data_IF_253268266317
#
_entry.id   IF_253268266317
#
_cell.length_a   1.000
_cell.length_b   1.000
_cell.length_c   1.000
_cell.angle_alpha   90.00
_cell.angle_beta   90.00
_cell.angle_gamma   90.00
#
_symmetry.space_group_name_H-M   'P 1'
#
loop_
_entity.id
_entity.type
_entity.pdbx_description
1 polymer ?
#
# COMPACT_ATOMS: atom_id res chain seq x y z
N UNK A 1 56.24 -82.62 -27.16
CA UNK A 1 56.48 -81.81 -26.43
C UNK A 1 55.61 -80.36 -27.60
N UNK A 2 54.83 -79.49 -26.67
CA UNK A 2 54.24 -78.16 -27.00
C UNK A 2 54.38 -77.25 -26.26
N UNK A 3 54.42 -76.22 -26.32
CA UNK A 3 54.00 -75.02 -25.47
C UNK A 3 52.90 -74.33 -25.73
N UNK A 4 52.01 -73.97 -24.44
CA UNK A 4 50.85 -73.23 -24.34
C UNK A 4 51.20 -71.31 -24.92
N UNK A 5 51.26 -71.02 -26.11
CA UNK A 5 51.27 -70.02 -26.33
C UNK A 5 49.54 -69.09 -26.73
N UNK A 6 48.73 -68.76 -25.85
CA UNK A 6 47.57 -68.04 -26.27
C UNK A 6 46.96 -67.16 -25.47
N UNK A 7 47.52 -67.02 -23.76
CA UNK A 7 46.44 -66.88 -22.77
C UNK A 7 46.81 -65.43 -22.57
N UNK A 8 48.11 -64.62 -22.83
CA UNK A 8 48.44 -63.84 -22.37
C UNK A 8 47.41 -62.09 -23.26
N UNK A 9 47.43 -62.61 -24.44
CA UNK A 9 46.71 -61.50 -25.44
C UNK A 9 44.83 -61.18 -25.43
N UNK A 10 44.62 -61.91 -24.18
CA UNK A 10 43.25 -61.78 -24.13
C UNK A 10 42.71 -61.26 -23.17
N UNK A 11 43.54 -60.96 -21.79
CA UNK A 11 43.80 -59.99 -20.61
C UNK A 11 43.91 -58.65 -20.70
N UNK A 12 45.12 -58.41 -21.93
CA UNK A 12 45.05 -57.36 -22.38
C UNK A 12 44.17 -56.25 -23.34
N UNK A 13 43.38 -56.78 -23.88
CA UNK A 13 42.41 -56.48 -24.85
C UNK A 13 41.22 -56.22 -23.64
N UNK A 14 41.08 -57.05 -22.74
CA UNK A 14 40.00 -56.87 -21.69
C UNK A 14 40.31 -55.54 -20.74
N UNK A 15 41.50 -55.54 -20.28
CA UNK A 15 41.76 -54.49 -19.67
C UNK A 15 41.90 -52.72 -20.26
N UNK A 16 42.35 -53.02 -21.74
CA UNK A 16 42.25 -51.96 -22.85
C UNK A 16 40.45 -51.74 -23.26
N UNK A 17 39.52 -52.70 -23.06
CA UNK A 17 38.33 -52.53 -23.30
C UNK A 17 37.69 -52.04 -21.81
N UNK A 18 37.77 -52.32 -20.73
CA UNK A 18 37.64 -51.67 -19.74
C UNK A 18 38.44 -50.53 -19.14
N UNK A 19 39.31 -49.90 -19.56
CA UNK A 19 39.97 -49.01 -19.11
C UNK A 19 39.60 -47.65 -20.01
N UNK A 20 38.80 -48.18 -21.73
CA UNK A 20 38.25 -47.02 -22.15
C UNK A 20 36.78 -46.95 -21.80
N UNK A 21 35.89 -47.65 -21.47
CA UNK A 21 34.95 -47.72 -20.94
C UNK A 21 34.68 -47.17 -19.58
N UNK A 22 35.83 -47.36 -18.56
CA UNK A 22 35.77 -46.38 -17.69
C UNK A 22 36.74 -44.76 -17.82
N UNK A 23 36.82 -44.46 -18.82
CA UNK A 23 37.27 -43.12 -19.04
C UNK A 23 36.16 -42.28 -20.14
N UNK A 24 35.27 -43.66 -21.06
CA UNK A 24 34.37 -42.71 -21.43
C UNK A 24 32.97 -42.51 -20.45
N UNK A 25 33.12 -43.37 -19.31
CA UNK A 25 32.25 -42.76 -18.08
C UNK A 25 32.74 -41.19 -17.10
N UNK A 26 33.72 -40.89 -17.46
CA UNK A 26 34.06 -39.50 -17.13
C UNK A 26 33.92 -38.34 -17.55
N UNK A 27 33.47 -38.78 -19.03
CA UNK A 27 32.50 -37.22 -19.51
C UNK A 27 31.43 -37.12 -18.69
N UNK A 28 31.17 -36.76 -17.48
CA UNK A 28 30.15 -35.82 -16.55
C UNK A 28 30.27 -34.82 -17.79
N UNK A 29 28.82 -34.78 -18.33
CA UNK A 29 28.40 -33.55 -18.93
C UNK A 29 28.24 -32.38 -18.37
N UNK A 30 29.37 -31.71 -17.78
CA UNK A 30 29.22 -30.27 -16.97
C UNK A 30 28.15 -29.74 -17.93
N UNK A 31 26.51 -29.88 -18.05
CA UNK A 31 25.47 -29.08 -18.05
C UNK A 31 25.98 -27.51 -17.89
N UNK A 32 26.47 -26.89 -18.56
CA UNK A 32 26.15 -25.40 -18.34
C UNK A 32 24.92 -25.26 -17.90
N UNK A 33 24.56 -24.68 -16.65
CA UNK A 33 23.25 -24.26 -15.65
C UNK A 33 23.02 -23.71 -17.07
N UNK A 34 22.06 -23.72 -17.72
CA UNK A 34 21.62 -22.10 -18.06
C UNK A 34 20.83 -21.30 -17.40
N UNK A 35 20.73 -19.86 -17.37
CA UNK A 35 20.19 -18.79 -16.93
C UNK A 35 19.03 -19.04 -16.19
N UNK A 36 17.89 -19.90 -16.92
CA UNK A 36 16.93 -20.59 -16.36
C UNK A 36 16.72 -21.69 -15.48
N UNK A 37 17.74 -22.27 -14.69
CA UNK A 37 17.57 -23.30 -14.22
C UNK A 37 19.11 -22.86 -13.02
N UNK A 38 18.52 -23.16 -11.88
CA UNK A 38 19.10 -23.06 -10.63
C UNK A 38 19.22 -21.87 -10.17
N UNK A 39 18.68 -21.24 -10.24
CA UNK A 39 18.48 -20.03 -9.48
C UNK A 39 17.34 -20.27 -8.65
N UNK A 40 17.46 -19.10 -7.49
CA UNK A 40 16.53 -19.52 -6.12
C UNK A 40 14.83 -18.33 -6.60
N UNK A 41 13.95 -19.58 -6.57
CA UNK A 41 12.23 -18.89 -6.91
C UNK A 41 11.81 -18.33 -6.10
N UNK A 42 12.08 -18.53 -5.00
CA UNK A 42 11.53 -17.43 -4.03
C UNK A 42 11.85 -15.79 -4.50
N UNK A 43 13.60 -16.16 -4.38
CA UNK A 43 13.87 -14.55 -4.27
C UNK A 43 13.37 -13.66 -5.58
N UNK A 44 13.72 -15.12 -6.79
CA UNK A 44 13.28 -14.76 -8.13
C UNK A 44 11.74 -14.33 -8.30
N UNK A 45 10.91 -14.68 -7.22
CA UNK A 45 9.28 -14.05 -7.15
C UNK A 45 9.45 -12.73 -6.55
N UNK A 46 10.37 -11.95 -5.52
CA UNK A 46 10.20 -11.10 -4.59
C UNK A 46 10.84 -10.29 -5.73
N UNK A 47 12.37 -10.32 -6.32
CA UNK A 47 12.66 -9.63 -7.24
C UNK A 47 11.82 -8.97 -8.55
N UNK A 48 10.76 -10.29 -9.09
CA UNK A 48 10.06 -10.11 -10.51
C UNK A 48 9.18 -8.90 -10.04
N UNK A 49 8.08 -9.10 -8.71
CA UNK A 49 7.52 -8.82 -8.26
C UNK A 49 7.96 -6.81 -7.83
N UNK A 50 9.11 -6.77 -7.76
CA UNK A 50 9.51 -4.98 -7.32
C UNK A 50 10.49 -4.52 -8.75
N UNK A 51 10.65 -5.56 -9.77
CA UNK A 51 11.25 -4.74 -11.00
C UNK A 51 10.69 -5.12 -12.40
N UNK A 52 9.40 -6.40 -12.41
CA UNK A 52 9.03 -6.39 -13.72
C UNK A 52 7.50 -6.40 -13.55
N UNK A 53 7.19 -7.06 -12.55
CA UNK A 53 5.53 -7.13 -12.42
C UNK A 53 4.92 -6.13 -12.88
N UNK A 54 5.05 -4.35 -12.38
CA UNK A 54 5.17 -3.22 -13.29
C UNK A 54 4.04 -3.66 -14.52
N UNK A 55 4.79 -4.49 -15.45
CA UNK A 55 4.94 -4.05 -16.97
C UNK A 55 4.59 -5.60 -17.13
N UNK A 56 5.09 -6.50 -16.86
CA UNK A 56 4.99 -7.60 -17.52
C UNK A 56 4.17 -8.48 -16.29
N UNK A 57 3.24 -9.72 -17.15
CA UNK A 57 3.02 -11.00 -16.27
C UNK A 57 3.39 -11.79 -16.49
N UNK A 58 4.01 -12.75 -15.87
CA UNK A 58 4.61 -13.95 -15.54
C UNK A 58 3.51 -15.01 -16.56
N UNK A 59 2.42 -15.11 -16.94
CA UNK A 59 1.13 -15.35 -18.43
C UNK A 59 1.41 -15.17 -19.56
N UNK A 60 0.54 -15.57 -20.15
CA UNK A 60 0.83 -15.06 -21.34
C UNK A 60 -0.55 -13.26 -21.56
N UNK A 61 -1.09 -13.04 -20.49
CA UNK A 61 -1.74 -11.95 -19.98
C UNK A 61 -0.12 -10.82 -20.89
N UNK A 62 -1.27 -9.98 -21.63
CA UNK A 62 -0.58 -8.49 -22.35
C UNK A 62 -0.85 -7.37 -20.69
N UNK A 63 0.29 -6.79 -20.14
CA UNK A 63 -0.51 -5.29 -19.30
C UNK A 63 0.37 -4.38 -20.24
N UNK A 64 1.53 -4.16 -19.40
CA UNK A 64 2.08 -3.06 -20.33
C UNK A 64 2.97 -3.27 -21.42
N UNK A 65 3.74 -4.42 -21.50
CA UNK A 65 4.22 -5.05 -21.63
C UNK A 65 3.72 -6.36 -22.08
N UNK A 66 4.48 -7.37 -23.27
CA UNK A 66 4.11 -8.75 -23.73
C UNK A 66 4.65 -9.94 -22.70
N UNK A 67 3.40 -10.63 -22.77
CA UNK A 67 3.10 -11.63 -20.89
C UNK A 67 4.78 -12.23 -21.48
N UNK A 68 5.02 -13.12 -20.49
CA UNK A 68 6.60 -13.89 -20.44
C UNK A 68 6.61 -15.63 -20.46
N UNK A 69 4.72 -15.94 -20.31
CA UNK A 69 4.81 -17.63 -20.63
C UNK A 69 5.47 -18.14 -21.51
N UNK A 70 6.17 -19.06 -21.14
CA UNK A 70 7.11 -20.02 -22.34
C UNK A 70 8.26 -18.92 -22.18
N UNK A 71 8.95 -17.62 -21.89
CA UNK A 71 9.72 -17.38 -22.44
C UNK A 71 11.16 -17.78 -22.69
N UNK A 72 11.23 -18.79 -21.61
CA UNK A 72 12.72 -19.72 -21.86
C UNK A 72 12.62 -20.68 -23.37
N UNK A 73 11.59 -20.84 -23.72
CA UNK A 73 11.75 -21.73 -24.83
C UNK A 73 11.89 -20.77 -25.97
N UNK A 74 10.94 -19.39 -26.02
CA UNK A 74 11.02 -18.69 -26.77
C UNK A 74 12.34 -17.44 -27.22
N UNK A 75 13.32 -17.77 -25.99
CA UNK A 75 14.63 -16.93 -26.02
C UNK A 75 15.18 -17.38 -27.34
N UNK A 76 15.65 -16.61 -27.89
CA UNK A 76 16.79 -17.56 -29.00
C UNK A 76 17.94 -16.34 -29.51
N UNK A 77 18.52 -15.64 -28.12
CA UNK A 77 19.53 -15.86 -27.84
C UNK A 77 20.31 -16.14 -27.14
N UNK A 78 21.85 -15.48 -26.65
CA UNK A 78 22.51 -16.13 -25.33
C UNK A 78 22.07 -15.81 -24.37
N UNK A 79 22.24 -16.44 -23.26
CA UNK A 79 22.13 -15.93 -22.04
C UNK A 79 22.77 -14.51 -21.66
N UNK A 80 23.86 -14.27 -21.97
CA UNK A 80 24.57 -12.96 -21.55
C UNK A 80 24.04 -11.93 -21.91
N UNK A 81 23.47 -11.95 -23.75
CA UNK A 81 22.43 -11.14 -24.23
C UNK A 81 21.09 -11.45 -23.32
N UNK A 82 20.64 -11.88 -22.87
CA UNK A 82 19.23 -11.62 -22.06
C UNK A 82 19.96 -10.76 -20.82
N UNK A 83 21.11 -10.90 -20.06
CA UNK A 83 21.33 -10.41 -18.92
C UNK A 83 21.49 -8.96 -19.47
N UNK A 84 21.86 -8.54 -20.74
CA UNK A 84 22.38 -7.43 -21.51
C UNK A 84 21.30 -6.68 -21.62
N UNK A 85 20.07 -7.29 -22.50
CA UNK A 85 18.91 -7.09 -22.89
C UNK A 85 18.31 -6.37 -21.74
N UNK A 86 18.09 -6.81 -20.47
CA UNK A 86 17.44 -5.90 -19.45
C UNK A 86 17.99 -5.32 -18.63
N UNK A 87 19.33 -5.75 -18.63
CA UNK A 87 20.13 -4.54 -18.04
C UNK A 87 20.07 -3.07 -18.55
N UNK A 88 20.06 -3.24 -20.21
CA UNK A 88 20.31 -2.20 -21.41
C UNK A 88 19.86 -2.34 -22.20
N UNK A 89 18.59 -2.12 -22.49
CA UNK A 89 17.79 -3.09 -23.63
C UNK A 89 18.61 -2.42 -25.04
N UNK A 90 18.59 -0.73 -25.31
CA UNK A 90 19.38 -0.29 -26.00
C UNK A 90 21.11 -0.73 -26.05
N UNK A 91 21.67 -0.35 -25.56
CA UNK A 91 23.06 -1.37 -25.39
C UNK A 91 23.18 -2.60 -26.06
N UNK A 92 21.96 -3.68 -25.76
CA UNK A 92 22.14 -4.79 -25.98
C UNK A 92 21.46 -4.85 -27.45
N UNK A 93 20.55 -3.75 -28.31
CA UNK A 93 20.31 -3.54 -29.61
C UNK A 93 21.57 -2.83 -30.68
N UNK A 94 22.53 -2.33 -30.00
CA UNK A 94 23.86 -2.07 -30.47
C UNK A 94 24.34 -3.29 -31.17
N UNK A 95 24.15 -4.34 -30.45
CA UNK A 95 25.54 -5.67 -30.23
C UNK A 95 24.99 -6.08 -32.11
N UNK A 96 24.08 -5.91 -32.54
CA UNK A 96 23.40 -6.14 -33.76
C UNK A 96 23.03 -7.87 -33.88
N UNK A 97 22.51 -8.32 -33.02
CA UNK A 97 22.46 -9.43 -33.48
C UNK A 97 20.88 -9.77 -33.52
N UNK A 98 20.36 -10.84 -34.43
CA UNK A 98 19.72 -10.86 -35.52
C UNK A 98 18.02 -10.95 -34.49
N UNK A 99 18.36 -11.74 -33.34
CA UNK A 99 17.06 -11.89 -32.59
C UNK A 99 16.57 -10.49 -31.70
N UNK A 100 17.49 -9.89 -31.25
CA UNK A 100 17.17 -8.49 -30.52
C UNK A 100 17.09 -7.94 -30.93
N UNK A 101 17.54 -7.71 -32.76
CA UNK A 101 16.07 -6.97 -33.45
C UNK A 101 14.90 -7.03 -33.70
N UNK A 102 15.12 -8.10 -34.10
CA UNK A 102 13.24 -8.81 -34.23
C UNK A 102 12.81 -8.46 -33.24
N UNK A 103 13.32 -8.34 -31.80
CA UNK A 103 12.60 -7.82 -30.60
C UNK A 103 12.18 -6.85 -30.80
N UNK A 104 13.47 -5.66 -31.28
CA UNK A 104 12.64 -4.59 -31.16
C UNK A 104 11.88 -3.97 -32.23
N UNK A 105 11.95 -4.48 -33.37
CA UNK A 105 10.77 -4.55 -34.77
C UNK A 105 9.73 -4.62 -34.01
N UNK A 106 9.79 -5.68 -33.75
CA UNK A 106 8.06 -6.22 -33.22
C UNK A 106 7.42 -5.82 -31.81
N UNK A 107 8.50 -4.89 -31.30
CA UNK A 107 7.82 -4.48 -29.69
C UNK A 107 7.89 -3.49 -29.33
N UNK A 108 8.90 -2.82 -29.85
CA UNK A 108 9.57 -1.09 -29.36
C UNK A 108 8.35 0.12 -30.45
N UNK A 109 8.04 -0.39 -31.22
CA UNK A 109 7.36 0.34 -32.36
C UNK A 109 5.84 0.54 -31.45
N UNK A 110 5.62 -0.45 -30.78
CA UNK A 110 4.29 -1.05 -29.91
C UNK A 110 3.92 -0.15 -28.66
N UNK A 111 4.87 -0.62 -27.68
CA UNK A 111 5.45 -0.93 -26.10
C UNK A 111 6.48 0.29 -25.84
N UNK A 112 7.11 0.77 -27.04
CA UNK A 112 8.33 1.50 -26.15
C UNK A 112 9.33 0.61 -25.61
N UNK A 113 10.71 1.52 -25.51
CA UNK A 113 11.70 0.98 -24.66
C UNK A 113 11.25 -0.05 -23.74
N UNK A 114 11.64 -0.92 -23.28
CA UNK A 114 12.22 -1.36 -21.73
C UNK A 114 12.96 -0.42 -21.37
N UNK A 115 12.46 -0.26 -19.80
CA UNK A 115 13.64 0.66 -19.41
C UNK A 115 14.27 -0.17 -18.53
N UNK A 116 15.89 0.40 -19.00
CA UNK A 116 16.61 -0.66 -17.95
C UNK A 116 16.95 -0.83 -16.46
N UNK A 117 17.12 -1.86 -16.15
CA UNK A 117 16.57 -2.33 -14.58
C UNK A 117 18.14 -2.66 -13.97
N UNK A 118 18.16 -1.60 -12.72
CA UNK A 118 19.69 -1.98 -11.99
C UNK A 118 19.90 -3.49 -11.41
N UNK A 119 19.55 -4.73 -11.90
CA UNK A 119 19.50 -6.17 -11.19
C UNK A 119 20.74 -6.38 -11.88
N UNK A 120 21.48 -7.39 -10.55
CA UNK A 120 22.68 -7.93 -11.46
C UNK A 120 22.26 -9.16 -11.87
N UNK A 121 23.47 -9.99 -12.70
CA UNK A 121 23.49 -11.26 -13.47
C UNK A 121 22.73 -12.22 -12.86
N UNK A 122 22.92 -12.49 -11.21
CA UNK A 122 22.55 -13.34 -10.01
C UNK A 122 21.06 -13.17 -10.07
N UNK A 123 21.05 -11.72 -9.76
CA UNK A 123 19.60 -11.66 -9.38
C UNK A 123 18.59 -11.74 -10.58
N UNK A 124 18.81 -12.06 -12.15
CA UNK A 124 18.67 -12.26 -13.01
C UNK A 124 18.34 -13.20 -12.98
N UNK A 125 18.81 -14.34 -12.81
CA UNK A 125 19.40 -15.46 -13.03
C UNK A 125 18.33 -16.25 -12.31
N UNK A 126 17.86 -15.91 -10.94
CA UNK A 126 17.03 -15.97 -9.98
C UNK A 126 15.43 -15.86 -10.61
N UNK A 127 15.13 -14.02 -11.08
CA UNK A 127 14.30 -13.93 -11.72
C UNK A 127 13.58 -15.15 -12.73
N UNK A 128 14.61 -15.36 -13.54
CA UNK A 128 14.11 -16.31 -14.86
C UNK A 128 14.33 -17.57 -14.76
N UNK A 129 14.76 -18.23 -13.30
CA UNK A 129 13.72 -19.99 -12.53
C UNK A 129 13.15 -18.88 -12.56
N UNK A 130 12.27 -18.18 -11.63
CA UNK A 130 10.52 -17.91 -11.21
C UNK A 130 10.11 -17.76 -12.45
N UNK A 131 10.47 -17.15 -13.79
CA UNK A 131 9.26 -16.75 -14.47
C UNK A 131 9.00 -18.28 -15.21
N UNK A 132 10.63 -19.26 -15.16
CA UNK A 132 10.63 -20.47 -16.18
C UNK A 132 9.58 -21.36 -15.69
N UNK A 133 9.32 -21.29 -14.05
CA UNK A 133 8.87 -22.02 -13.38
C UNK A 133 8.05 -21.30 -11.64
N UNK A 134 6.95 -20.66 -12.41
CA UNK A 134 6.14 -20.03 -11.15
C UNK A 134 5.53 -20.87 -10.69
N UNK A 135 5.60 -21.09 -9.49
CA UNK A 135 5.23 -21.79 -8.27
C UNK A 135 3.94 -21.79 -8.69
N UNK A 136 2.98 -22.88 -8.95
CA UNK A 136 1.71 -23.45 -9.29
C UNK A 136 1.18 -22.62 -7.60
N UNK A 137 0.78 -21.31 -7.48
CA UNK A 137 -0.06 -20.62 -6.60
C UNK A 137 -1.24 -21.64 -7.71
N UNK A 138 -1.83 -22.36 -6.92
CA UNK A 138 -3.46 -22.37 -7.14
C UNK A 138 -3.67 -21.06 -6.11
N UNK A 139 -4.40 -20.13 -6.81
CA UNK A 139 -4.75 -18.88 -6.58
C UNK A 139 -5.88 -19.74 -6.13
N UNK A 140 -5.90 -20.08 -4.78
CA UNK A 140 -7.06 -20.04 -4.49
C UNK A 140 -7.72 -18.89 -4.46
N UNK A 141 -8.29 -18.94 -5.25
CA UNK A 141 -9.56 -17.77 -5.30
C UNK A 141 -10.38 -17.75 -4.68
N UNK A 142 -10.29 -17.34 -3.46
CA UNK A 142 -11.12 -17.03 -2.24
C UNK A 142 -11.65 -16.23 -2.85
N UNK A 143 -13.21 -16.48 -3.86
CA UNK A 143 -13.95 -15.42 -4.53
C UNK A 143 -14.17 -14.10 -3.41
N UNK A 144 -13.81 -14.48 -1.74
CA UNK A 144 -14.25 -13.28 -1.04
C UNK A 144 -12.48 -12.17 -0.72
N UNK A 145 -11.93 -12.53 -1.83
CA UNK A 145 -10.86 -11.58 -2.16
C UNK A 145 -10.61 -10.92 -3.26
N UNK A 146 -12.05 -10.77 -4.01
CA UNK A 146 -11.69 -10.21 -5.53
C UNK A 146 -11.75 -8.55 -4.93
N UNK A 147 -10.46 -7.89 -5.72
CA UNK A 147 -10.30 -6.35 -5.48
C UNK A 147 -12.09 -5.81 -5.02
N UNK A 148 -12.54 -5.14 -4.19
CA UNK A 148 -13.24 -4.23 -4.51
C UNK A 148 -13.68 -3.74 -5.62
N UNK A 149 -14.84 -3.65 -6.50
CA UNK A 149 -15.37 -3.14 -7.54
C UNK A 149 -15.58 -1.99 -6.72
N UNK A 150 -14.85 -0.61 -6.97
CA UNK A 150 -15.68 0.42 -6.54
C UNK A 150 -16.77 1.38 -6.57
N UNK A 151 -17.91 0.86 -5.71
CA UNK A 151 -18.70 1.27 -5.37
C UNK A 151 -18.36 2.94 -4.52
N UNK A 152 -18.03 3.91 -5.43
CA UNK A 152 -18.04 5.16 -4.95
C UNK A 152 -19.48 5.82 -4.65
N UNK A 153 -20.38 5.20 -3.72
CA UNK A 153 -21.54 5.45 -3.21
C UNK A 153 -21.67 5.77 -1.72
N UNK A 154 -20.57 5.46 -1.25
CA UNK A 154 -19.92 5.27 0.20
C UNK A 154 -19.46 6.78 0.33
N UNK A 155 -19.46 7.79 -0.20
CA UNK A 155 -18.97 8.58 1.07
C UNK A 155 -19.84 8.66 2.05
N UNK A 156 -19.28 9.16 3.01
CA UNK A 156 -20.15 9.31 4.41
C UNK A 156 -21.42 10.11 4.57
N UNK A 157 -22.36 9.84 3.06
CA UNK A 157 -23.79 10.82 3.62
C UNK A 157 -24.08 10.69 5.25
N UNK A 158 -23.81 11.23 6.32
CA UNK A 158 -23.93 11.66 7.13
C UNK A 158 -25.90 11.58 6.98
N UNK A 159 -26.44 10.71 7.49
CA UNK A 159 -27.46 9.90 7.47
C UNK A 159 -28.40 11.02 7.60
N UNK A 160 -28.43 12.03 6.56
CA UNK A 160 -29.56 13.18 6.83
C UNK A 160 -31.22 12.38 7.29
N UNK A 161 -31.37 11.31 6.88
CA UNK A 161 -32.70 10.80 7.13
C UNK A 161 -32.52 10.86 8.79
N UNK A 162 -32.05 10.90 9.45
CA UNK A 162 -32.17 10.91 11.20
C UNK A 162 -32.22 11.84 11.05
N UNK A 163 -31.72 12.94 10.75
CA UNK A 163 -31.72 14.20 11.17
C UNK A 163 -32.94 14.67 10.74
N UNK A 164 -33.66 14.32 9.53
CA UNK A 164 -35.27 14.50 8.55
C UNK A 164 -36.18 13.59 9.77
N UNK A 165 -36.08 12.34 10.56
CA UNK A 165 -37.08 12.01 11.06
C UNK A 165 -36.99 12.93 12.38
N UNK A 166 -35.83 13.47 12.95
CA UNK A 166 -36.00 14.02 14.31
C UNK A 166 -36.47 15.43 13.93
N UNK A 167 -36.37 16.64 12.56
CA UNK A 167 -36.79 17.73 12.62
C UNK A 167 -38.21 17.44 12.49
N UNK A 168 -38.94 16.30 11.97
CA UNK A 168 -40.36 15.65 11.43
C UNK A 168 -41.02 15.48 13.11
N UNK A 169 -40.30 14.40 13.82
CA UNK A 169 -41.09 14.88 15.01
C UNK A 169 -40.91 15.88 15.75
N UNK A 170 -40.04 16.66 15.86
CA UNK A 170 -39.95 17.97 16.30
C UNK A 170 -41.31 19.21 15.87
N UNK A 171 -41.43 19.00 14.63
CA UNK A 171 -42.24 19.72 14.12
C UNK A 171 -43.90 19.59 14.58
N UNK A 172 -44.03 17.59 14.33
CA UNK A 172 -45.23 16.77 14.83
C UNK A 172 -45.31 17.57 16.53
N UNK A 173 -44.72 17.31 17.20
CA UNK A 173 -45.05 17.35 18.70
C UNK A 173 -45.33 18.92 18.74
N UNK A 174 -44.71 20.16 17.62
CA UNK A 174 -44.95 21.24 18.02
C UNK A 174 -46.36 21.45 17.75
N UNK A 175 -46.81 21.22 16.45
CA UNK A 175 -48.59 21.20 15.90
C UNK A 175 -48.95 20.38 17.19
N UNK A 176 -48.81 19.40 17.71
CA UNK A 176 -49.58 18.30 18.71
C UNK A 176 -50.04 19.39 19.90
N UNK A 177 -49.10 20.33 20.48
CA UNK A 177 -48.72 21.14 21.40
C UNK A 177 -49.52 22.41 21.58
N UNK A 178 -49.55 23.03 20.26
CA UNK A 178 -50.11 24.07 19.61
C UNK A 178 -52.22 23.92 19.57
N UNK A 179 -52.17 22.61 19.22
CA UNK A 179 -53.54 22.30 18.98
C UNK A 179 -54.23 22.02 19.90
N UNK A 180 -53.35 20.96 21.06
CA UNK A 180 -54.21 21.03 22.94
C UNK A 180 -53.91 22.44 23.04
N UNK A 181 -53.29 23.20 23.13
CA UNK A 181 -53.49 24.53 23.64
C UNK A 181 -54.68 24.91 22.92
N UNK A 182 -55.08 24.89 21.86
CA UNK A 182 -56.29 25.72 21.22
C UNK A 182 -57.73 24.88 21.58
N UNK A 183 -57.57 23.71 21.90
CA UNK A 183 -59.10 22.81 22.45
C UNK A 183 -58.52 23.38 23.74
N UNK A 184 -57.69 23.43 24.65
CA UNK A 184 -58.24 23.53 26.16
C UNK A 184 -58.28 25.44 26.06
N UNK A 185 -58.13 26.05 25.37
CA UNK A 185 -58.55 27.78 25.30
C UNK A 185 -60.22 27.69 24.99
N UNK A 186 -60.74 26.78 23.95
CA UNK A 186 -62.30 26.65 23.90
C UNK A 186 -62.97 25.72 24.72
N UNK A 187 -62.03 24.66 25.34
CA UNK A 187 -63.03 24.51 26.42
C UNK A 187 -63.27 25.17 27.79
N UNK A 188 -62.42 26.59 28.05
CA UNK A 188 -62.55 27.40 29.02
C UNK A 188 -63.24 28.37 28.69
N UNK A 189 -63.59 28.76 27.29
CA UNK A 189 -64.53 29.80 27.17
C UNK A 189 -65.97 28.78 27.27
N UNK A 190 -66.16 27.30 26.99
CA UNK A 190 -67.15 27.37 26.70
C UNK A 190 -67.80 27.13 28.38
N UNK A 191 -66.80 26.77 29.24
CA UNK A 191 -67.49 26.83 30.66
C UNK A 191 -67.30 27.87 31.32
N UNK A 192 -66.87 29.03 30.96
CA UNK A 192 -66.89 30.00 31.41
C UNK A 192 -68.87 30.81 30.55
N UNK A 193 -69.20 30.63 29.58
CA UNK A 193 -69.93 30.80 29.00
C UNK A 193 -71.33 29.96 29.76
N UNK A 194 -71.08 28.90 30.32
CA UNK A 194 -72.02 28.02 31.26
C UNK A 194 -72.30 28.15 32.89
N UNK A 195 -70.69 28.83 33.48
CA UNK A 195 -71.11 28.91 34.50
C UNK A 195 -70.87 30.31 35.04
N UNK A 196 -71.27 31.37 34.36
CA UNK A 196 -71.23 32.51 34.09
C UNK A 196 -69.90 33.40 35.20
N UNK A 197 -69.21 33.07 35.21
CA UNK A 197 -67.80 33.10 36.12
C UNK A 197 -66.51 33.42 35.19
N UNK A 198 -66.46 34.86 35.20
CA UNK A 198 -65.66 35.56 34.80
C UNK A 198 -64.29 35.18 34.58
N UNK A 199 -63.52 34.59 33.50
CA UNK A 199 -62.54 34.15 32.92
C UNK A 199 -61.42 35.03 33.57
N UNK A 200 -60.09 35.12 34.17
CA UNK A 200 -58.97 35.51 34.55
C UNK A 200 -58.05 35.75 33.09
N UNK A 201 -57.60 36.83 33.04
CA UNK A 201 -57.10 36.93 31.75
C UNK A 201 -55.71 35.79 31.53
N UNK A 202 -55.65 35.16 30.53
CA UNK A 202 -54.87 34.54 30.67
C UNK A 202 -53.61 34.76 30.51
N UNK A 203 -52.51 34.29 31.92
CA UNK A 203 -51.40 34.78 32.07
C UNK A 203 -50.28 34.64 30.79
N UNK A 204 -49.32 34.90 30.58
CA UNK A 204 -48.19 35.20 29.38
C UNK A 204 -47.37 33.62 29.38
N UNK A 205 -46.87 32.95 28.32
CA UNK A 205 -47.13 31.80 28.15
C UNK A 205 -45.56 31.34 29.42
N UNK A 206 -44.62 32.39 28.84
CA UNK A 206 -43.56 32.63 29.99
C UNK A 206 -43.92 32.13 31.44
N UNK A 207 -44.73 32.94 31.67
CA UNK A 207 -45.19 32.80 33.09
C UNK A 207 -45.29 31.72 33.78
N UNK A 208 -46.48 31.02 32.96
CA UNK A 208 -47.41 29.55 32.83
C UNK A 208 -46.37 28.56 32.84
N UNK A 209 -45.22 28.78 31.76
CA UNK A 209 -44.20 27.68 31.81
C UNK A 209 -42.74 27.72 32.84
N UNK A 210 -42.91 29.21 33.27
CA UNK A 210 -42.31 29.13 34.54
C UNK A 210 -42.70 28.53 35.95
N UNK A 211 -44.19 29.02 36.01
CA UNK A 211 -44.44 28.28 37.29
C UNK A 211 -44.81 27.16 37.15
N UNK A 212 -44.58 26.27 35.91
CA UNK A 212 -44.66 24.69 35.57
C UNK A 212 -43.52 24.11 35.73
N UNK A 213 -42.55 25.07 35.90
CA UNK A 213 -40.76 24.15 36.06
C UNK A 213 -40.58 24.51 37.16
N UNK A 214 -41.25 25.48 37.94
CA UNK A 214 -41.26 25.64 39.87
C UNK A 214 -42.19 24.40 40.17
N UNK A 215 -43.34 23.66 39.60
CA UNK A 215 -44.04 23.05 39.97
C UNK A 215 -43.51 21.46 40.12
N UNK A 216 -42.72 21.04 39.30
CA UNK A 216 -42.14 20.27 38.52
C UNK A 216 -40.44 20.31 38.39
N UNK A 217 -39.68 21.24 39.81
CA UNK A 217 -38.27 21.37 40.03
C UNK A 217 -37.72 20.25 39.94
N UNK A 218 -37.92 19.08 40.44
CA UNK A 218 -36.97 17.68 40.21
C UNK A 218 -36.70 16.99 38.65
N UNK A 219 -38.21 17.38 37.80
CA UNK A 219 -38.13 16.94 36.91
C UNK A 219 -37.32 17.37 35.75
N UNK A 220 -37.38 19.11 35.75
CA UNK A 220 -36.48 20.05 35.57
C UNK A 220 -35.33 19.88 35.56
N UNK A 221 -34.46 19.39 37.17
CA UNK A 221 -33.47 19.35 37.38
C UNK A 221 -33.21 18.06 36.79
N UNK A 222 -33.56 17.00 36.39
CA UNK A 222 -32.99 15.99 35.73
C UNK A 222 -32.58 16.04 34.71
N UNK A 223 -33.36 16.94 33.72
CA UNK A 223 -33.59 16.88 32.49
C UNK A 223 -31.96 18.11 32.14
N UNK A 224 -32.10 18.94 33.00
CA UNK A 224 -30.62 19.91 33.09
C UNK A 224 -29.70 18.91 33.46
N UNK A 225 -29.72 18.35 34.44
CA UNK A 225 -28.18 17.47 34.64
C UNK A 225 -27.91 16.61 32.98
N UNK A 226 -29.13 16.07 32.84
CA UNK A 226 -28.84 15.26 31.98
C UNK A 226 -28.47 15.73 30.42
N UNK A 227 -28.66 16.83 29.86
CA UNK A 227 -28.22 17.59 29.13
C UNK A 227 -26.59 18.35 29.45
N UNK A 228 -26.75 18.11 30.36
CA UNK A 228 -25.45 18.66 30.79
C UNK A 228 -24.35 18.12 30.77
N UNK A 229 -24.81 16.98 31.10
CA UNK A 229 -23.33 15.93 31.24
C UNK A 229 -23.52 14.88 29.70
N UNK A 230 -24.65 15.31 28.78
CA UNK A 230 -24.62 15.08 26.96
C UNK A 230 -23.75 16.11 26.86
N UNK A 231 -23.90 17.42 26.96
CA UNK A 231 -22.91 18.56 26.45
C UNK A 231 -21.20 18.31 27.14
N UNK A 232 -21.07 17.97 28.22
CA UNK A 232 -19.75 17.57 28.88
C UNK A 232 -19.39 16.33 27.78
N UNK A 233 -20.32 15.33 27.90
CA UNK A 233 -19.53 13.91 27.02
C UNK A 233 -19.39 14.30 25.64
N UNK A 234 -20.09 15.11 24.83
CA UNK A 234 -19.93 15.30 23.39
C UNK A 234 -18.64 17.06 23.61
N UNK A 235 -18.69 17.55 24.41
CA UNK A 235 -17.40 18.70 24.29
C UNK A 235 -16.24 17.63 24.84
N UNK A 236 -16.02 16.71 25.50
CA UNK A 236 -15.09 15.91 25.57
C UNK A 236 -14.67 15.12 24.52
N UNK A 237 -15.45 14.99 23.44
CA UNK A 237 -15.48 14.15 22.62
C UNK A 237 -14.67 14.98 21.47
N UNK A 238 -15.04 16.01 21.41
CA UNK A 238 -14.71 17.03 20.54
C UNK A 238 -13.54 17.83 20.79
N UNK A 239 -13.07 17.90 21.88
CA UNK A 239 -11.54 18.72 22.28
C UNK A 239 -10.97 17.18 21.94
N UNK A 240 -10.82 16.13 22.10
CA UNK A 240 -10.28 14.68 22.03
C UNK A 240 -10.17 14.44 21.12
N UNK A 241 -10.92 14.44 19.75
CA UNK A 241 -10.68 14.72 18.45
C UNK A 241 -9.38 15.81 17.55
N UNK A 242 -9.81 16.24 18.18
CA UNK A 242 -8.55 17.87 17.88
C UNK A 242 -7.26 16.83 16.98
N UNK A 243 -6.83 17.02 16.36
CA UNK A 243 -5.56 16.18 15.66
C UNK A 243 -5.73 15.15 15.46
N UNK A 244 -6.73 14.81 15.19
CA UNK A 244 -7.17 12.86 14.63
C UNK A 244 -7.70 13.29 13.66
N UNK A 245 -7.01 12.83 12.87
CA UNK A 245 -7.45 13.20 11.24
C UNK A 245 -7.88 11.24 10.42
N UNK A 246 -7.98 10.87 11.21
CA UNK A 246 -8.67 9.39 10.74
C UNK A 246 -9.89 9.26 9.94
N UNK A 247 -9.68 8.60 8.63
CA UNK A 247 -10.67 8.74 7.18
C UNK A 247 -10.59 9.71 6.89
N UNK A 248 -9.70 10.86 6.88
CA UNK A 248 -9.25 11.89 6.03
C UNK A 248 -8.69 11.35 4.54
N UNK A 249 -9.43 12.33 3.64
CA UNK A 249 -8.98 11.73 2.13
C UNK A 249 -9.23 12.79 1.24
N UNK A 250 -8.58 13.88 0.76
CA UNK A 250 -8.58 14.83 0.61
C UNK A 250 -8.97 14.48 -1.42
N UNK A 251 -9.99 15.42 -1.96
CA UNK A 251 -9.85 15.20 -3.47
C UNK A 251 -8.18 15.01 -4.18
N UNK A 252 -8.41 14.93 -4.84
CA UNK A 252 -6.49 14.89 -5.67
C UNK A 252 -7.28 15.55 -7.19
N UNK A 253 -5.75 16.03 -7.67
CA UNK A 253 -6.24 16.61 -9.31
C UNK A 253 -5.96 15.60 -10.17
N UNK A 254 -5.60 14.42 -9.67
CA UNK A 254 -5.98 13.18 -10.56
C UNK A 254 -6.40 12.17 -9.56
N UNK A 255 -7.42 11.64 -10.41
CA UNK A 255 -7.83 10.46 -9.61
C UNK A 255 -7.67 9.08 -9.90
N UNK A 256 -6.38 9.00 -9.03
CA UNK A 256 -5.33 7.92 -9.25
C UNK A 256 -5.91 6.16 -8.58
N UNK A 257 -6.17 5.69 -8.65
CA UNK A 257 -6.98 4.49 -8.46
C UNK A 257 -5.71 2.98 -7.71
N UNK A 258 -6.06 3.20 -6.60
CA UNK A 258 -4.57 2.07 -5.75
C UNK A 258 -4.94 0.97 -6.18
N UNK A 259 -6.43 0.49 -6.30
CA UNK A 259 -7.00 -0.72 -6.32
C UNK A 259 -6.44 -1.44 -7.98
N UNK A 260 -6.89 -0.22 -9.20
CA UNK A 260 -6.30 -0.96 -10.29
C UNK A 260 -4.79 -0.97 -10.13
N UNK A 261 -4.02 -0.31 -9.90
CA UNK A 261 -2.84 -0.69 -9.59
C UNK A 261 -1.89 -1.61 -9.30
N UNK A 262 -2.55 -1.46 -7.95
CA UNK A 262 -2.00 -2.34 -6.63
C UNK A 262 -2.81 -3.59 -6.38
N UNK A 263 -3.60 -3.51 -6.25
CA UNK A 263 -4.56 -4.79 -6.46
C UNK A 263 -5.01 -5.58 -7.63
N UNK A 264 -5.88 -4.94 -8.90
CA UNK A 264 -5.75 -5.35 -9.76
C UNK A 264 -4.88 -6.16 -10.54
N UNK A 265 -3.89 -4.87 -10.56
CA UNK A 265 -2.51 -5.48 -11.36
C UNK A 265 -1.61 -6.00 -10.88
N UNK A 266 -1.77 -5.92 -9.55
CA UNK A 266 -0.34 -6.33 -8.40
C UNK A 266 0.75 -5.98 -8.64
N UNK A 267 0.84 -4.17 -8.80
CA UNK A 267 1.80 -3.66 -8.58
C UNK A 267 2.26 -3.33 -7.51
N UNK A 268 3.58 -3.46 -7.39
CA UNK A 268 3.95 -3.32 -5.81
C UNK A 268 4.12 -1.73 -5.46
N UNK A 269 4.40 -1.72 -4.07
CA UNK A 269 4.36 -0.24 -3.61
C UNK A 269 5.41 0.18 -3.68
N UNK A 270 6.60 -0.52 -3.27
CA UNK A 270 7.85 0.08 -3.72
C UNK A 270 8.33 0.76 -5.11
N UNK A 271 7.62 0.13 -6.53
CA UNK A 271 7.48 0.56 -7.67
C UNK A 271 7.41 1.81 -7.55
N UNK A 272 6.25 2.55 -7.29
CA UNK A 272 5.99 3.60 -7.37
C UNK A 272 7.04 4.81 -5.60
N UNK A 273 6.97 4.24 -4.82
CA UNK A 273 7.57 4.65 -3.64
C UNK A 273 8.69 4.20 -2.75
N UNK A 274 9.28 3.73 -3.87
CA UNK A 274 10.74 3.53 -3.53
C UNK A 274 11.69 4.14 -2.48
N UNK A 275 11.62 5.35 -2.37
CA UNK A 275 11.91 6.34 -1.51
C UNK A 275 11.52 6.06 -0.24
N UNK A 276 10.65 5.62 0.12
CA UNK A 276 9.98 4.90 1.57
C UNK A 276 11.61 4.16 2.45
N UNK A 277 12.04 3.43 1.10
CA UNK A 277 13.01 2.10 1.44
C UNK A 277 14.51 3.10 1.55
N UNK A 278 14.36 4.13 0.97
CA UNK A 278 16.15 5.02 1.25
C UNK A 278 16.11 6.20 1.70
N UNK A 279 14.87 6.73 2.02
CA UNK A 279 15.16 8.46 2.89
C UNK A 279 13.94 8.03 3.86
N UNK A 280 14.22 9.54 4.72
CA UNK A 280 12.51 9.53 6.14
C UNK A 280 11.57 9.86 5.31
N UNK A 281 11.21 10.37 3.56
CA UNK A 281 9.91 10.31 3.43
C UNK A 281 9.40 9.60 2.12
N UNK A 282 8.86 8.61 1.71
CA UNK A 282 7.78 7.86 1.03
C UNK A 282 7.80 8.08 -0.24
N UNK A 283 7.45 9.90 0.10
CA UNK A 283 7.44 10.76 -1.62
C UNK A 283 6.16 10.28 -2.17
N UNK A 284 6.01 11.10 -3.28
CA UNK A 284 5.00 10.82 -4.40
C UNK A 284 5.93 10.40 -5.67
N UNK A 285 5.35 9.32 -6.25
CA UNK A 285 6.20 8.91 -7.69
C UNK A 285 6.18 10.59 -8.61
N UNK A 286 7.52 10.87 -9.16
CA UNK A 286 7.20 11.56 -9.89
C UNK A 286 6.17 11.34 -11.54
N UNK A 287 5.90 12.10 -12.04
CA UNK A 287 4.99 12.10 -13.54
C UNK A 287 5.74 11.06 -14.13
N UNK A 288 7.30 11.10 -14.03
CA UNK A 288 8.17 9.80 -15.24
C UNK A 288 7.58 8.54 -14.74
N UNK A 289 7.50 8.15 -13.37
CA UNK A 289 6.96 6.56 -13.07
C UNK A 289 5.85 6.33 -13.74
N UNK A 290 4.96 7.30 -13.70
CA UNK A 290 3.36 6.86 -14.74
C UNK A 290 3.73 6.83 -15.99
N UNK A 291 4.80 7.82 -16.59
CA UNK A 291 4.62 6.96 -18.14
C UNK A 291 5.59 5.95 -18.97
N UNK A 292 6.62 5.32 -17.51
CA UNK A 292 6.82 4.00 -17.65
C UNK A 292 5.85 2.85 -18.39
N UNK A 293 4.43 3.32 -17.82
CA UNK A 293 3.37 2.48 -18.24
C UNK A 293 2.79 2.99 -19.55
N UNK A 294 1.85 4.32 -18.81
CA UNK A 294 0.97 5.75 -19.62
C UNK A 294 1.66 6.21 -21.10
N UNK A 295 2.59 5.39 -21.23
CA UNK A 295 3.15 5.93 -22.76
C UNK A 295 2.46 4.73 -23.66
N UNK A 296 2.22 3.44 -23.25
CA UNK A 296 1.66 2.50 -23.91
C UNK A 296 0.05 2.60 -24.06
N UNK A 297 -0.43 2.54 -22.26
CA UNK A 297 -1.65 2.81 -21.94
C UNK A 297 -2.23 3.69 -21.49
N UNK A 298 -3.09 4.18 -22.65
CA UNK A 298 -3.27 5.60 -23.12
C UNK A 298 -4.97 5.71 -22.65
N UNK A 299 -5.74 4.61 -22.06
CA UNK A 299 -7.01 4.42 -21.87
C UNK A 299 -7.20 3.75 -20.57
N UNK A 300 -7.92 4.28 -19.49
CA UNK A 300 -8.13 3.70 -18.11
C UNK A 300 -9.40 2.97 -18.30
N UNK A 301 -9.44 1.53 -17.24
CA UNK A 301 -10.56 0.57 -17.49
C UNK A 301 -11.67 1.47 -17.01
N UNK A 302 -11.77 2.07 -15.65
CA UNK A 302 -12.59 2.84 -15.33
C UNK A 302 -13.00 4.03 -15.58
N UNK A 303 -12.06 5.33 -15.75
CA UNK A 303 -11.85 6.75 -16.26
C UNK A 303 -11.70 6.93 -17.36
N UNK A 304 -11.50 5.65 -18.19
CA UNK A 304 -11.45 6.03 -19.61
C UNK A 304 -10.04 6.86 -19.77
N UNK A 305 -10.07 7.97 -20.76
CA UNK A 305 -8.73 8.65 -21.00
C UNK A 305 -8.32 9.67 -20.25
N UNK A 306 -9.84 10.25 -19.33
CA UNK A 306 -10.02 12.01 -18.64
C UNK A 306 -8.47 12.07 -17.52
N UNK A 307 -8.50 10.88 -16.57
CA UNK A 307 -7.45 11.13 -15.84
C UNK A 307 -5.56 10.96 -16.35
N UNK A 308 -5.94 9.99 -17.42
CA UNK A 308 -4.31 9.55 -17.79
C UNK A 308 -4.06 10.87 -18.49
N UNK A 309 -5.06 11.63 -19.44
CA UNK A 309 -4.88 12.72 -19.79
C UNK A 309 -4.14 13.86 -19.08
N UNK A 310 -4.35 14.06 -17.81
CA UNK A 310 -3.72 15.00 -16.91
C UNK A 310 -2.51 15.05 -16.64
N UNK A 311 -1.77 13.51 -17.00
CA UNK A 311 -1.02 12.92 -16.60
C UNK A 311 0.27 13.40 -17.87
N UNK A 312 -0.19 13.64 -19.05
CA UNK A 312 0.19 13.64 -20.59
C UNK A 312 0.25 15.24 -20.12
N UNK A 313 -0.97 16.20 -20.24
CA UNK A 313 -1.07 17.57 -19.83
C UNK A 313 0.51 17.85 -18.72
N UNK A 314 0.33 17.19 -17.68
CA UNK A 314 1.37 17.77 -17.05
C UNK A 314 3.01 17.38 -17.27
N UNK A 315 3.44 16.34 -18.10
CA UNK A 315 4.73 16.21 -18.31
C UNK A 315 4.82 16.65 -20.01
N UNK A 316 3.75 17.39 -20.77
CA UNK A 316 3.87 17.85 -22.33
C UNK A 316 4.19 16.50 -23.27
N UNK A 317 3.37 15.76 -22.96
CA UNK A 317 3.20 14.30 -23.93
C UNK A 317 1.91 14.13 -24.63
N UNK A 318 2.42 14.09 -25.89
CA UNK A 318 1.20 13.78 -26.93
C UNK A 318 0.97 12.48 -27.24
N UNK A 319 0.07 12.16 -27.01
CA UNK A 319 -0.49 10.49 -27.16
C UNK A 319 -0.41 10.20 -28.52
N UNK A 320 -0.72 10.85 -28.98
CA UNK A 320 -1.10 10.67 -31.14
C UNK A 320 -0.14 10.80 -31.44
N UNK A 321 1.16 11.47 -31.08
CA UNK A 321 2.30 11.01 -31.80
C UNK A 321 3.51 10.11 -31.15
N UNK A 322 2.88 10.20 -29.77
CA UNK A 322 4.08 9.64 -28.67
C UNK A 322 5.09 9.86 -28.56
N UNK A 323 5.15 11.15 -28.60
CA UNK A 323 6.58 12.11 -28.65
C UNK A 323 5.96 13.34 -27.18
N UNK A 324 7.35 14.02 -27.25
CA UNK A 324 7.41 15.06 -25.95
C UNK A 324 6.93 16.79 -26.70
N UNK A 325 6.20 17.34 -26.19
CA UNK A 325 5.95 18.68 -27.00
C UNK A 325 6.89 19.20 -27.32
N UNK A 326 7.78 19.28 -26.42
CA UNK A 326 8.93 20.28 -26.96
C UNK A 326 10.01 19.39 -27.47
N UNK A 327 10.20 18.50 -27.59
CA UNK A 327 11.59 18.04 -27.79
C UNK A 327 12.43 18.61 -28.90
N UNK A 328 13.46 18.87 -28.75
CA UNK A 328 14.80 19.59 -29.92
C UNK A 328 15.11 18.63 -30.79
N UNK A 329 13.94 17.08 -30.72
CA UNK A 329 14.66 16.08 -31.48
C UNK A 329 16.03 15.39 -31.20
N UNK A 330 16.82 15.70 -29.93
CA UNK A 330 17.54 15.04 -29.39
C UNK A 330 17.06 14.09 -28.39
N UNK A 331 17.35 13.16 -27.83
CA UNK A 331 16.39 11.85 -27.42
C UNK A 331 16.88 12.72 -25.59
N UNK A 332 17.62 13.16 -25.52
CA UNK A 332 17.47 13.86 -23.83
C UNK A 332 16.67 14.60 -23.41
N UNK A 333 16.06 14.37 -22.47
CA UNK A 333 15.08 15.18 -21.07
C UNK A 333 15.50 16.66 -21.62
N UNK A 334 15.08 17.25 -21.87
CA UNK A 334 14.53 18.30 -22.08
C UNK A 334 14.16 18.90 -21.56
N UNK A 335 13.63 19.17 -20.48
CA UNK A 335 11.83 19.66 -19.61
C UNK A 335 12.09 21.44 -20.47
N UNK A 336 11.18 21.55 -21.19
CA UNK A 336 10.72 22.62 -22.01
C UNK A 336 10.53 23.40 -20.78
N UNK A 337 11.39 24.87 -20.82
CA UNK A 337 11.64 26.03 -20.14
C UNK A 337 11.23 27.12 -20.60
N UNK A 338 10.45 27.17 -21.84
CA UNK A 338 9.70 28.12 -22.15
C UNK A 338 7.99 28.30 -23.10
N UNK A 339 7.66 27.23 -23.27
CA UNK A 339 6.50 26.88 -24.03
C UNK A 339 5.96 26.28 -23.61
N UNK A 340 5.75 25.55 -22.65
CA UNK A 340 4.57 24.58 -22.17
C UNK A 340 4.32 25.22 -20.43
N UNK A 341 3.00 25.39 -20.65
CA UNK A 341 1.96 25.87 -19.74
C UNK A 341 1.68 24.50 -18.55
N UNK A 342 2.29 23.60 -18.92
CA UNK A 342 2.40 22.30 -17.83
C UNK A 342 2.43 22.92 -16.49
N UNK A 343 1.29 22.71 -15.54
CA UNK A 343 1.82 23.02 -13.90
C UNK A 343 2.09 21.60 -13.19
N UNK A 344 3.31 21.55 -12.85
CA UNK A 344 3.24 20.07 -11.99
C UNK A 344 2.03 19.62 -11.68
N UNK A 345 1.54 18.59 -11.19
CA UNK A 345 0.05 17.67 -10.55
C UNK A 345 0.88 18.35 -9.06
N UNK A 346 -0.19 19.15 -8.60
CA UNK A 346 -0.59 19.70 -6.67
C UNK A 346 -0.95 18.62 -6.20
N UNK A 347 -0.51 17.66 -5.97
CA UNK A 347 -1.26 16.45 -5.06
C UNK A 347 -1.46 17.36 -3.66
N UNK A 348 -2.82 16.95 -3.18
CA UNK A 348 -3.23 17.29 -1.68
C UNK A 348 -2.56 15.93 -0.77
N UNK A 349 -1.59 16.91 0.35
CA UNK A 349 -1.11 15.65 0.96
C UNK A 349 -2.16 15.05 1.94
N UNK A 350 -1.98 13.57 2.10
CA UNK A 350 -3.09 13.02 3.05
C UNK A 350 -2.15 13.07 4.37
N UNK A 351 -1.06 12.20 4.44
CA UNK A 351 -0.24 12.14 5.72
C UNK A 351 0.43 12.92 5.69
N UNK A 352 0.10 13.79 6.83
CA UNK A 352 0.80 15.02 7.77
C UNK A 352 1.17 15.04 9.28
N UNK A 353 2.78 14.92 9.32
CA UNK A 353 2.96 14.92 11.11
C UNK A 353 3.29 16.32 11.24
N UNK A 354 3.05 17.16 12.45
CA UNK A 354 3.32 18.29 12.86
C UNK A 354 5.06 18.53 12.76
N UNK A 355 5.56 19.51 12.27
CA UNK A 355 6.70 19.89 11.94
C UNK A 355 7.78 19.40 12.64
N UNK A 356 7.70 19.74 14.16
CA UNK A 356 8.54 19.20 15.24
C UNK A 356 8.37 17.80 15.69
N UNK A 357 7.81 16.77 14.85
CA UNK A 357 7.72 15.28 14.49
C UNK A 357 8.78 14.76 13.80
N UNK A 358 9.84 13.66 14.06
CA UNK A 358 10.45 13.42 13.21
C UNK A 358 10.08 12.00 13.10
N UNK A 359 9.81 11.49 11.41
CA UNK A 359 9.12 10.28 11.50
C UNK A 359 10.24 9.51 10.30
N UNK A 360 10.94 8.56 10.38
CA UNK A 360 11.27 7.86 9.09
C UNK A 360 10.86 6.98 8.76
N UNK A 361 10.52 6.58 7.84
CA UNK A 361 10.08 5.34 6.41
C UNK A 361 11.11 4.30 6.23
N UNK A 362 12.28 4.48 6.30
CA UNK A 362 13.41 3.72 6.37
C UNK A 362 13.57 3.22 6.99
N UNK A 363 14.25 3.81 8.57
CA UNK A 363 14.01 2.75 9.90
C UNK A 363 12.36 1.74 10.25
N UNK A 364 11.55 2.35 10.03
CA UNK A 364 10.35 1.08 10.27
C UNK A 364 10.26 0.37 8.81
N UNK A 365 10.36 0.35 7.61
CA UNK A 365 10.08 -0.11 6.48
C UNK A 365 11.48 -1.40 6.10
N UNK A 366 12.61 -0.85 6.32
CA UNK A 366 13.72 -1.42 6.07
C UNK A 366 14.09 -2.32 7.59
N UNK A 367 14.54 -1.44 8.86
CA UNK A 367 15.37 -1.60 9.56
C UNK A 367 14.45 -2.56 10.01
N UNK A 368 12.89 -1.74 10.15
CA UNK A 368 12.05 -2.19 11.55
C UNK A 368 11.26 -3.64 10.49
N UNK A 369 11.60 -3.94 9.30
CA UNK A 369 10.47 -4.93 8.53
C UNK A 369 9.04 -4.71 8.68
N UNK A 370 8.82 -3.54 8.72
CA UNK A 370 6.86 -3.47 8.91
C UNK A 370 6.45 -3.10 7.50
N UNK A 371 5.47 -3.73 7.45
CA UNK A 371 4.76 -3.89 6.01
C UNK A 371 3.97 -2.07 5.76
N UNK A 372 3.72 -1.82 4.62
CA UNK A 372 3.10 -0.86 4.67
C UNK A 372 1.76 -0.81 5.50
N UNK A 373 0.75 -1.55 5.00
CA UNK A 373 -0.06 -2.28 5.85
C UNK A 373 -0.38 -1.62 7.46
N UNK A 374 0.85 -1.89 7.99
CA UNK A 374 0.75 -1.71 9.39
C UNK A 374 0.40 -0.01 9.77
N UNK A 375 0.57 0.77 8.80
CA UNK A 375 0.20 1.92 9.25
C UNK A 375 -0.95 2.82 8.10
N UNK A 376 -0.47 1.93 6.81
CA UNK A 376 -1.33 2.98 6.03
C UNK A 376 -2.81 1.99 5.72
N UNK A 377 -3.28 1.01 6.18
CA UNK A 377 -4.29 0.06 6.24
C UNK A 377 -3.99 -0.95 5.05
N UNK A 378 -5.39 -0.83 3.76
CA UNK A 378 -5.32 -1.77 2.88
C UNK A 378 -5.41 -1.16 1.56
N UNK A 379 -4.23 -0.11 1.20
CA UNK A 379 -4.08 0.97 0.20
C UNK A 379 -4.30 0.57 -1.07
N UNK A 380 -3.98 -0.97 -1.22
CA UNK A 380 -4.50 -1.62 -2.66
C UNK A 380 -6.04 -1.51 -2.90
N UNK A 381 -7.19 -1.41 -1.78
CA UNK A 381 -8.09 -1.77 -1.74
C UNK A 381 -8.68 -0.43 -2.18
N UNK A 382 -7.74 0.90 -2.14
CA UNK A 382 -8.44 2.34 -1.99
C UNK A 382 -8.62 3.03 -3.49
N UNK A 383 -9.43 3.77 -3.64
CA UNK A 383 -9.48 4.51 -4.86
C UNK A 383 -8.18 5.47 -4.62
N UNK A 384 -8.77 6.52 -3.54
CA UNK A 384 -7.06 7.64 -3.49
C UNK A 384 -6.44 7.15 -1.97
N UNK A 385 -5.77 7.78 -1.57
CA UNK A 385 -4.72 7.69 -0.06
C UNK A 385 -6.49 8.24 0.70
N UNK A 386 -6.19 7.66 1.57
CA UNK A 386 -6.48 8.00 2.91
C UNK A 386 -6.01 7.69 4.06
N UNK A 387 -5.94 8.44 5.03
CA UNK A 387 -5.85 8.01 6.84
C UNK A 387 -6.80 6.92 7.41
N UNK A 388 -6.13 5.58 7.20
CA UNK A 388 -6.76 4.83 7.51
C UNK A 388 -7.18 4.65 9.23
N UNK A 389 -8.52 4.68 9.82
CA UNK A 389 -8.62 4.51 11.13
C UNK A 389 -8.10 3.21 11.87
N UNK A 390 -7.63 3.09 12.88
CA UNK A 390 -7.18 1.92 14.01
C UNK A 390 -7.56 0.60 13.77
N UNK A 391 -9.07 0.78 13.58
CA UNK A 391 -9.79 -0.16 13.91
C UNK A 391 -10.05 -1.04 12.45
N UNK A 392 -9.70 -0.68 10.97
CA UNK A 392 -9.77 -0.99 10.14
C UNK A 392 -8.22 -1.83 9.94
N UNK A 393 -6.94 -1.09 10.54
CA UNK A 393 -5.98 -1.34 10.79
C UNK A 393 -5.41 -2.89 11.54
N UNK A 394 -6.57 -3.04 12.64
CA UNK A 394 -6.66 -4.11 12.90
C UNK A 394 -7.44 -5.07 12.62
N UNK A 395 -8.12 -4.85 12.06
CA UNK A 395 -9.18 -6.03 11.13
C UNK A 395 -7.74 -6.99 9.79
N UNK A 396 -6.79 -5.81 9.69
CA UNK A 396 -6.04 -6.40 8.73
C UNK A 396 -4.91 -7.72 9.59
N UNK A 397 -5.03 -7.74 10.72
CA UNK A 397 -3.96 -9.08 11.12
C UNK A 397 -4.29 -10.10 11.03
N UNK A 398 -5.34 -10.74 10.42
CA UNK A 398 -5.88 -12.13 9.54
C UNK A 398 -5.34 -11.91 8.46
N UNK A 399 -4.82 -11.15 7.49
CA UNK A 399 -4.79 -10.81 6.23
C UNK A 399 -3.34 -10.89 5.93
N UNK A 400 -2.61 -9.86 7.25
CA UNK A 400 -1.32 -9.55 6.56
C UNK A 400 -0.43 -9.64 8.44
N UNK A 401 0.81 -10.96 8.12
CA UNK A 401 1.02 -11.57 9.65
C UNK A 401 1.95 -10.37 9.70
N UNK A 402 2.18 -9.84 10.85
CA UNK A 402 2.92 -9.08 11.85
C UNK A 402 2.01 -7.51 12.37
N UNK A 403 0.64 -7.60 11.63
CA UNK A 403 -0.21 -6.13 11.98
C UNK A 403 0.07 -6.11 14.00
N UNK A 404 0.29 -5.31 14.28
CA UNK A 404 0.47 -5.00 16.10
C UNK A 404 -1.23 -4.54 16.03
N UNK A 405 -1.78 -4.78 17.54
CA UNK A 405 -3.22 -4.34 17.41
C UNK A 405 -3.15 -3.05 18.20
N UNK A 406 -3.37 -2.30 18.13
CA UNK A 406 -3.40 -0.82 18.30
C UNK A 406 -4.87 -0.39 19.12
N UNK A 407 -5.10 0.18 19.46
CA UNK A 407 -6.01 1.34 20.34
C UNK A 407 -6.43 2.59 20.32
N UNK A 408 -5.06 3.37 19.68
CA UNK A 408 -4.86 4.86 20.07
C UNK A 408 -5.44 5.06 18.56
N UNK A 409 -5.55 6.64 18.34
CA UNK A 409 -6.24 6.77 16.58
C UNK A 409 -4.88 7.17 16.10
N UNK A 410 -4.61 6.40 14.25
CA UNK A 410 -4.21 6.72 13.51
C UNK A 410 -3.00 8.00 13.43
N UNK A 411 -1.97 7.79 13.43
CA UNK A 411 -0.69 9.51 13.34
C UNK A 411 -1.01 10.08 14.53
N UNK A 412 -1.65 9.31 15.71
CA UNK A 412 -1.41 10.35 17.28
C UNK A 412 -0.19 9.64 17.66
N UNK A 413 0.34 10.74 18.83
CA UNK A 413 1.30 10.16 19.72
C UNK A 413 1.57 8.93 20.65
N UNK A 414 0.01 8.80 21.17
CA UNK A 414 -0.47 7.96 21.29
C UNK A 414 -0.43 6.66 20.56
N UNK A 415 -0.95 6.12 19.44
CA UNK A 415 -0.63 5.25 18.74
C UNK A 415 0.87 4.65 18.22
N UNK A 416 1.32 5.81 18.06
CA UNK A 416 3.58 5.39 17.88
C UNK A 416 3.35 5.07 19.19
N UNK A 417 3.42 5.79 20.65
CA UNK A 417 3.91 4.80 22.01
C UNK A 417 3.70 3.65 22.19
N UNK A 418 2.02 3.19 21.61
CA UNK A 418 1.46 2.17 22.32
C UNK A 418 2.11 1.09 20.94
N UNK A 419 2.53 1.47 19.85
CA UNK A 419 3.36 0.18 18.60
C UNK A 419 4.47 0.45 19.26
N UNK A 420 5.63 1.46 19.48
CA UNK A 420 6.61 1.47 20.21
C UNK A 420 6.76 0.53 21.36
N UNK A 421 6.12 0.33 22.12
CA UNK A 421 5.60 -0.40 23.78
C UNK A 421 5.49 -1.81 23.01
N UNK A 422 4.55 -2.12 22.12
CA UNK A 422 4.51 -3.71 21.65
C UNK A 422 5.42 -4.56 20.51
N UNK A 423 6.12 -3.21 19.82
CA UNK A 423 6.88 -3.89 18.93
C UNK A 423 8.27 -4.36 18.88
N UNK A 424 8.39 -5.82 19.03
CA UNK A 424 9.63 -6.70 19.10
C UNK A 424 10.36 -6.42 17.65
N UNK A 425 11.98 -5.81 18.09
CA UNK A 425 12.59 -5.64 16.83
C UNK A 425 12.72 -7.26 16.48
N UNK A 426 13.15 -7.59 15.26
CA UNK A 426 13.60 -9.01 14.50
C UNK A 426 14.96 -8.92 14.25
N UNK A 427 15.64 -9.51 15.73
CA UNK A 427 17.38 -9.74 15.50
C UNK A 427 17.40 -10.14 14.53
N UNK A 428 16.98 -11.25 13.98
CA UNK A 428 17.77 -12.31 12.79
C UNK A 428 17.41 -11.22 11.47
N UNK A 429 16.89 -10.87 11.31
CA UNK A 429 16.71 -9.92 10.29
C UNK A 429 18.33 -8.50 9.52
N UNK A 430 18.30 -8.26 10.58
CA UNK A 430 18.67 -7.25 11.04
C UNK A 430 20.49 -7.05 11.37
N UNK A 431 20.97 -7.26 10.76
CA UNK A 431 22.45 -7.82 11.47
C UNK A 431 23.75 -6.45 11.86
N UNK A 432 23.03 -5.39 12.21
CA UNK A 432 23.37 -4.27 12.69
C UNK A 432 23.02 -4.22 14.46
N UNK A 433 21.49 -5.16 14.42
CA UNK A 433 20.97 -5.05 15.72
C UNK A 433 21.50 -6.58 16.39
N UNK A 434 21.79 -7.64 15.63
CA UNK A 434 22.15 -8.72 15.97
C UNK A 434 23.15 -8.51 16.67
N UNK A 435 24.70 -8.08 15.86
CA UNK A 435 25.36 -7.49 16.34
C UNK A 435 26.09 -6.68 17.92
N UNK A 436 24.67 -5.24 17.96
CA UNK A 436 25.09 -4.72 19.07
C UNK A 436 24.16 -5.64 20.15
N UNK A 437 23.10 -6.78 19.68
CA UNK A 437 22.84 -7.64 20.91
C UNK A 437 24.17 -8.11 21.31
N UNK A 438 24.97 -9.46 20.42
CA UNK A 438 25.87 -9.70 20.82
C UNK A 438 27.07 -8.86 21.38
N UNK A 439 27.39 -7.90 21.11
CA UNK A 439 28.40 -6.58 21.98
C UNK A 439 27.38 -6.68 23.18
N UNK A 440 26.26 -6.55 23.78
CA UNK A 440 25.77 -6.40 25.16
C UNK A 440 25.88 -7.10 25.59
N UNK A 441 25.46 -8.23 25.13
CA UNK A 441 25.84 -9.56 25.62
C UNK A 441 27.33 -10.20 26.60
N UNK A 442 28.32 -9.87 25.61
CA UNK A 442 29.45 -9.96 26.17
C UNK A 442 29.78 -8.87 26.93
N UNK A 443 29.85 -7.56 26.77
CA UNK A 443 30.38 -6.48 27.37
C UNK A 443 29.27 -6.58 29.30
N UNK A 444 28.25 -6.84 29.32
CA UNK A 444 27.28 -6.79 30.31
C UNK A 444 27.19 -8.44 31.26
N UNK A 445 28.03 -9.05 31.39
CA UNK A 445 28.68 -10.13 31.80
C UNK A 445 28.66 -10.01 33.44
N UNK A 446 28.50 -8.69 34.05
CA UNK A 446 28.00 -8.94 35.42
C UNK A 446 27.64 -7.81 35.82
N UNK A 447 26.18 -7.47 34.88
CA UNK A 447 24.82 -6.87 34.92
C UNK A 447 23.55 -7.67 35.22
N UNK A 448 23.38 -8.16 35.82
CA UNK A 448 22.14 -8.79 36.39
C UNK A 448 21.14 -8.58 36.01
N UNK A 449 20.80 -6.95 36.33
CA UNK A 449 19.28 -6.50 35.94
C UNK A 449 19.52 -6.15 33.88
N UNK A 450 20.33 -6.03 33.92
CA UNK A 450 20.68 -5.87 32.02
C UNK A 450 20.52 -7.03 31.81
N UNK A 451 21.00 -7.94 31.97
CA UNK A 451 21.35 -9.57 31.36
C UNK A 451 19.98 -10.09 31.23
N UNK A 452 18.77 -9.42 32.33
CA UNK A 452 17.13 -10.13 31.94
C UNK A 452 16.70 -9.30 30.47
N UNK A 453 17.11 -8.39 30.16
CA UNK A 453 16.78 -7.69 28.60
C UNK A 453 17.19 -8.58 28.03
N UNK A 454 18.20 -9.19 28.02
CA UNK A 454 18.55 -10.44 26.69
C UNK A 454 18.64 -11.69 26.42
N UNK A 455 17.40 -11.97 27.56
CA UNK A 455 17.98 -13.65 27.67
C UNK A 455 17.06 -13.79 26.99
N UNK A 456 16.16 -13.65 26.53
CA UNK A 456 14.64 -13.97 25.67
C UNK A 456 15.21 -13.60 24.30
N UNK A 457 16.32 -13.34 23.92
CA UNK A 457 16.71 -13.09 22.47
C UNK A 457 15.48 -12.59 21.46
N UNK A 458 15.00 -11.02 22.28
CA UNK A 458 13.82 -10.47 22.20
C UNK A 458 14.35 -8.62 22.31
N UNK A 459 14.42 -7.94 21.42
CA UNK A 459 14.60 -6.44 22.20
C UNK A 459 13.01 -5.44 21.40
N UNK A 460 12.36 -4.83 22.37
CA UNK A 460 11.37 -4.38 21.51
C UNK A 460 12.15 -3.01 22.12
N UNK A 461 11.22 -2.39 21.11
CA UNK A 461 11.37 -0.83 20.80
C UNK A 461 12.12 -0.07 21.44
N UNK A 462 11.08 0.04 22.50
CA UNK A 462 11.10 0.64 23.85
C UNK A 462 12.50 0.22 24.55
N UNK A 463 13.11 -0.81 24.83
CA UNK A 463 14.17 -1.03 24.93
C UNK A 463 15.38 -0.38 24.26
N UNK A 464 15.57 -0.44 23.10
CA UNK A 464 16.08 0.73 22.16
C UNK A 464 16.48 1.87 22.51
N UNK A 465 15.12 2.52 23.62
CA UNK A 465 15.08 3.71 23.64
C UNK A 465 14.26 4.98 22.69
N UNK A 466 13.28 4.11 22.44
CA UNK A 466 11.96 4.46 20.98
C UNK A 466 11.42 5.35 21.99
N UNK A 467 11.27 5.50 23.21
CA UNK A 467 10.24 6.26 23.79
C UNK A 467 10.90 7.81 24.28
N UNK A 468 11.88 7.84 24.08
CA UNK A 468 12.66 8.76 24.48
C UNK A 468 12.26 10.27 23.48
N UNK A 469 11.78 10.99 24.14
CA UNK A 469 11.24 12.33 23.43
C UNK A 469 12.11 12.98 22.44
N UNK A 470 13.61 12.89 22.64
CA UNK A 470 14.57 13.26 21.75
C UNK A 470 14.71 12.68 20.31
N UNK A 471 13.89 11.11 20.41
CA UNK A 471 13.97 10.32 19.17
C UNK A 471 12.54 10.65 18.40
N UNK A 472 11.77 11.35 18.50
CA UNK A 472 10.61 11.60 17.78
C UNK A 472 10.68 13.22 17.18
N UNK A 473 10.98 13.90 18.92
CA UNK A 473 10.82 15.34 18.61
C UNK A 473 12.17 16.08 18.78
N UNK A 474 12.33 17.23 18.17
CA UNK A 474 13.98 17.86 17.98
C UNK A 474 13.00 19.66 18.67
#
# INVERSE_FOLDING_TARGET
>A
MQKPKTRRKSHMRLLATVFFALISLQFSTFSAQTIWEGGNIENGQSLFNANCASCHKVTDEVLAAPGLAGIADRWGASDELLVKWIQNPQEAAETGDAYIKSLVDRYVGTYGWMNAQAVSADEIKDIMAYVANPPNVEVAVNTSDACPTIDDSKSDEVDSSSILWFTLLLVLFTIIALSASGVRRSLTDIISQKTGQELLPDSPYIVRLKSWAWRNIVFVSIIGVFFVALGVTKGYAALMGIGVYEGYSPSQPIDFLHSVHACENEVDCKYCHHSAYESKHAGIPSTNVCMNCHKAIKKGKISGEDEISKIYAAIGFDPATGTYIDGDGNNGYTIPQNSYEGEPVKWNKVHNLPDHVFFSHQQHVVVGGLQCQNCHGDVATYSVGRIAPVEEINELRDKFPGIIELSKPTLTMGWCIECHNKADIDLASNGYYMEMHDRLKTTLRGNEELRRFLEDDKITVKELGGWECSKCHY
#
